data_IF_611237321709
#
_entry.id   IF_611237321709
#
_cell.length_a   1.000
_cell.length_b   1.000
_cell.length_c   1.000
_cell.angle_alpha   90.00
_cell.angle_beta   90.00
_cell.angle_gamma   90.00
#
_symmetry.space_group_name_H-M   'P 1'
#
loop_
_entity.id
_entity.type
_entity.pdbx_description
1 polymer ?
#
# COMPACT_ATOMS: atom_id res chain seq x y z
N UNK A 1 44.45 35.97 1.95
CA UNK A 1 44.56 35.37 -0.11
C UNK A 1 44.38 33.82 0.36
N UNK A 2 43.66 33.17 0.36
CA UNK A 2 43.35 32.26 0.64
C UNK A 2 41.98 31.59 -1.15
N UNK A 3 42.98 31.29 -1.93
CA UNK A 3 42.24 30.60 -3.46
C UNK A 3 41.99 29.18 -3.37
N UNK A 4 41.02 28.89 -2.62
CA UNK A 4 40.28 27.23 -2.92
C UNK A 4 39.43 27.75 -4.21
N UNK A 5 40.53 27.37 -5.46
CA UNK A 5 39.74 27.29 -7.39
C UNK A 5 39.65 26.10 -7.03
N UNK A 6 38.06 25.76 -6.97
CA UNK A 6 37.45 24.48 -7.82
C UNK A 6 38.11 23.94 -8.95
N UNK A 7 38.60 22.28 -8.58
CA UNK A 7 38.91 21.34 -9.59
C UNK A 7 37.70 21.24 -10.53
N UNK A 8 37.68 21.89 -11.35
CA UNK A 8 36.58 21.47 -12.47
C UNK A 8 36.83 20.30 -12.84
N UNK A 9 36.30 19.38 -12.20
CA UNK A 9 36.00 17.65 -12.87
C UNK A 9 34.63 18.15 -13.83
N UNK A 10 35.20 18.39 -14.67
CA UNK A 10 34.02 18.43 -16.01
C UNK A 10 33.48 16.88 -16.26
N UNK A 11 32.62 16.65 -15.62
CA UNK A 11 31.41 15.70 -15.60
C UNK A 11 30.94 15.90 -16.66
N UNK A 12 31.56 14.05 -17.42
CA UNK A 12 31.15 13.50 -18.80
C UNK A 12 30.08 13.26 -17.98
N UNK A 13 29.53 13.51 -17.47
CA UNK A 13 27.90 12.59 -17.07
C UNK A 13 26.97 12.95 -18.52
N UNK A 14 27.02 12.47 -19.39
CA UNK A 14 25.78 11.76 -20.15
C UNK A 14 24.64 11.80 -19.61
N UNK A 15 23.75 12.25 -18.45
CA UNK A 15 22.69 11.52 -18.03
C UNK A 15 21.25 11.98 -19.36
N UNK A 16 21.92 11.70 -20.21
CA UNK A 16 20.62 11.50 -21.33
C UNK A 16 19.95 10.43 -20.30
N UNK A 17 18.79 10.56 -19.59
CA UNK A 17 17.67 9.70 -19.18
C UNK A 17 16.56 10.86 -18.56
N UNK A 18 16.14 11.94 -19.25
CA UNK A 18 14.96 12.35 -19.28
C UNK A 18 13.73 11.97 -19.82
N UNK A 19 13.52 10.37 -19.51
CA UNK A 19 12.16 9.75 -19.94
C UNK A 19 11.49 9.54 -18.36
N UNK A 20 11.16 10.73 -18.29
CA UNK A 20 9.62 10.27 -17.03
C UNK A 20 9.16 9.46 -17.85
N UNK A 21 9.28 8.20 -18.39
CA UNK A 21 8.35 6.97 -18.43
C UNK A 21 6.92 7.43 -17.51
N UNK A 22 5.87 7.50 -18.08
CA UNK A 22 4.55 7.45 -17.27
C UNK A 22 4.61 5.88 -17.08
N UNK A 23 4.89 5.38 -16.04
CA UNK A 23 5.32 4.21 -14.88
C UNK A 23 4.02 3.37 -15.06
N UNK A 24 3.22 3.37 -16.02
CA UNK A 24 2.10 2.53 -16.02
C UNK A 24 2.57 1.09 -15.44
N UNK A 25 1.69 1.02 -14.38
CA UNK A 25 2.30 -0.59 -13.82
C UNK A 25 2.05 -1.28 -14.51
N UNK A 26 2.87 -2.56 -14.65
CA UNK A 26 2.81 -3.49 -15.70
C UNK A 26 1.97 -4.44 -14.70
N UNK A 27 1.75 -5.26 -15.99
CA UNK A 27 0.04 -6.68 -15.89
C UNK A 27 0.64 -7.32 -14.10
N UNK A 28 2.01 -7.52 -13.88
CA UNK A 28 2.40 -8.45 -12.77
C UNK A 28 2.01 -7.23 -11.57
N UNK A 29 2.24 -5.87 -11.24
CA UNK A 29 1.90 -5.21 -10.62
C UNK A 29 0.53 -4.87 -10.17
N UNK A 30 -0.33 -4.97 -11.24
CA UNK A 30 -1.67 -5.37 -11.23
C UNK A 30 -2.16 -6.08 -10.50
N UNK A 31 -1.46 -7.08 -10.64
CA UNK A 31 -2.36 -8.99 -10.60
C UNK A 31 -1.31 -8.92 -8.93
N UNK A 32 -0.39 -8.21 -8.28
CA UNK A 32 -0.12 -8.17 -7.21
C UNK A 32 -1.09 -7.31 -6.16
N UNK A 33 -1.56 -5.79 -6.88
CA UNK A 33 -2.45 -5.14 -6.26
C UNK A 33 -3.81 -6.21 -5.86
N UNK A 34 -4.16 -7.17 -7.04
CA UNK A 34 -5.09 -7.13 -7.19
C UNK A 34 -5.60 -8.57 -5.61
N UNK A 35 -4.22 -9.41 -5.91
CA UNK A 35 -4.36 -10.25 -5.03
C UNK A 35 -4.35 -9.46 -3.53
N UNK A 36 -3.59 -8.47 -3.47
CA UNK A 36 -3.72 -7.62 -1.66
C UNK A 36 -5.03 -7.81 -1.84
N UNK A 37 -5.86 -6.77 -2.33
CA UNK A 37 -7.46 -6.00 -1.99
C UNK A 37 -8.25 -7.58 -2.09
N UNK A 38 -7.96 -8.72 -2.90
CA UNK A 38 -9.26 -9.93 -2.85
C UNK A 38 -8.51 -10.32 -1.19
N UNK A 39 -7.53 -10.85 -0.16
CA UNK A 39 -7.42 -11.31 0.92
C UNK A 39 -7.54 -10.22 1.91
N UNK A 40 -7.43 -8.95 1.68
CA UNK A 40 -7.96 -7.83 2.69
C UNK A 40 -9.55 -7.65 2.81
N UNK A 41 -10.45 -7.96 1.57
CA UNK A 41 -11.35 -8.20 1.58
C UNK A 41 -12.32 -9.34 2.16
N UNK A 42 -11.75 -11.09 1.79
CA UNK A 42 -11.92 -12.20 2.11
C UNK A 42 -11.70 -11.92 4.19
N UNK A 43 -11.11 -11.45 4.38
CA UNK A 43 -10.11 -10.99 5.96
C UNK A 43 -11.45 -10.12 6.69
N UNK A 44 -11.99 -8.93 5.76
CA UNK A 44 -12.80 -8.01 6.46
C UNK A 44 -14.20 -9.12 6.76
N UNK A 45 -14.39 -10.02 5.75
CA UNK A 45 -15.74 -10.26 5.74
C UNK A 45 -16.25 -11.25 6.34
N UNK A 46 -14.32 -12.31 6.71
CA UNK A 46 -14.62 -13.31 7.83
C UNK A 46 -14.75 -12.50 9.31
N UNK A 47 -14.26 -11.11 9.33
CA UNK A 47 -14.18 -10.67 10.74
C UNK A 47 -15.47 -9.71 11.14
N UNK A 48 -16.33 -9.55 10.01
CA UNK A 48 -17.41 -8.93 10.05
C UNK A 48 -18.30 -10.12 10.84
N UNK A 49 -18.52 -11.30 10.19
CA UNK A 49 -19.14 -12.58 9.99
C UNK A 49 -19.00 -12.91 11.37
N UNK A 50 -18.07 -12.99 12.14
CA UNK A 50 -17.68 -13.64 13.41
C UNK A 50 -17.89 -12.49 14.39
N UNK A 51 -18.26 -10.51 14.37
CA UNK A 51 -18.72 -9.91 15.27
C UNK A 51 -20.03 -9.97 15.11
N UNK A 52 -21.00 -10.51 13.75
CA UNK A 52 -22.34 -10.59 13.80
C UNK A 52 -22.72 -11.72 14.64
N UNK A 53 -21.72 -12.99 14.34
CA UNK A 53 -22.66 -13.75 15.28
C UNK A 53 -22.05 -13.36 16.93
N UNK A 54 -20.51 -12.55 16.91
CA UNK A 54 -20.91 -12.07 18.89
C UNK A 54 -21.85 -11.33 19.25
N UNK A 55 -22.73 -10.27 18.22
CA UNK A 55 -23.64 -9.62 18.43
C UNK A 55 -24.68 -10.12 18.72
N UNK A 56 -25.31 -11.80 18.05
CA UNK A 56 -26.64 -11.92 18.28
C UNK A 56 -26.38 -13.06 19.80
N UNK A 57 -25.17 -13.40 19.86
CA UNK A 57 -24.76 -14.63 21.09
C UNK A 57 -24.96 -12.72 22.35
N UNK A 58 -24.49 -11.73 22.35
CA UNK A 58 -24.58 -11.21 23.13
C UNK A 58 -26.00 -10.15 23.59
N UNK A 59 -26.93 -10.20 22.59
CA UNK A 59 -27.96 -9.76 22.53
C UNK A 59 -28.85 -10.58 22.97
N UNK A 60 -28.62 -11.98 22.57
CA UNK A 60 -29.95 -13.14 23.45
C UNK A 60 -28.95 -13.55 24.91
N UNK A 61 -28.29 -12.77 25.31
CA UNK A 61 -28.53 -12.61 26.89
C UNK A 61 -28.95 -11.51 27.08
N UNK A 62 -28.77 -10.63 26.67
CA UNK A 62 -29.73 -9.23 27.38
C UNK A 62 -30.93 -9.04 27.26
N UNK A 63 -32.32 -9.72 26.99
CA UNK A 63 -32.89 -10.37 27.16
C UNK A 63 -33.38 -9.98 28.76
N UNK A 64 -33.96 -8.92 29.56
CA UNK A 64 -34.43 -8.84 30.67
C UNK A 64 -35.29 -9.53 30.59
N UNK A 65 -35.08 -10.83 31.63
CA UNK A 65 -36.68 -11.16 32.43
C UNK A 65 -37.19 -10.42 33.76
N UNK A 66 -38.50 -10.04 33.16
CA UNK A 66 -39.50 -8.92 34.39
C UNK A 66 -39.14 -7.98 35.10
#
# INVERSE_FOLDING_TARGET
MDRNTSTRNTGTNSHGSNNSDSEMPDLATYQAQWAKIHDDTVRQINEAREQEKKRIATRSKQSPSS
#
